data_IF_655704425432
#
_entry.id   IF_655704425432
#
_cell.length_a   1.000
_cell.length_b   1.000
_cell.length_c   1.000
_cell.angle_alpha   90.00
_cell.angle_beta   90.00
_cell.angle_gamma   90.00
#
_symmetry.space_group_name_H-M   'P 1'
#
loop_
_entity.id
_entity.type
_entity.pdbx_description
1 polymer ?
#
# COMPACT_ATOMS: atom_id res chain seq x y z
N UNK A 1 -11.55 17.52 -14.05
CA UNK A 1 -10.36 16.28 -13.13
C UNK A 1 -11.04 14.95 -14.61
N UNK A 2 -10.14 14.36 -15.16
CA UNK A 2 -10.24 13.06 -15.95
C UNK A 2 -9.95 12.33 -15.05
N UNK A 3 -10.19 11.35 -14.34
CA UNK A 3 -9.95 10.03 -13.74
C UNK A 3 -9.37 9.13 -14.58
N UNK A 4 -8.26 8.75 -14.87
CA UNK A 4 -7.64 7.57 -15.76
C UNK A 4 -8.01 6.42 -15.00
N UNK A 5 -9.25 5.97 -14.84
CA UNK A 5 -9.94 4.29 -14.76
C UNK A 5 -8.70 3.56 -14.67
N UNK A 6 -6.95 3.68 -15.21
CA UNK A 6 -6.43 2.56 -15.68
C UNK A 6 -5.36 2.71 -14.14
N UNK A 7 -5.26 3.66 -13.28
CA UNK A 7 -4.49 3.64 -12.24
C UNK A 7 -5.38 3.72 -10.76
N UNK A 8 -4.69 2.26 -9.89
CA UNK A 8 -5.82 1.62 -8.86
C UNK A 8 -4.41 2.31 -7.96
N UNK A 9 -4.46 2.53 -6.97
CA UNK A 9 -3.65 2.69 -5.38
C UNK A 9 -4.58 2.54 -4.37
N UNK A 10 -4.29 1.24 -3.46
CA UNK A 10 -4.59 0.63 -2.57
C UNK A 10 -3.35 1.08 -1.21
N UNK A 11 -4.72 1.65 -0.40
CA UNK A 11 -3.84 1.57 0.62
C UNK A 11 -3.37 0.38 2.11
N UNK A 12 -2.55 -0.16 2.18
CA UNK A 12 -1.85 -1.58 2.88
C UNK A 12 -1.59 -0.91 4.60
N UNK A 13 -1.56 -1.91 5.49
CA UNK A 13 -1.36 -1.76 6.46
C UNK A 13 -0.55 -2.59 7.24
N UNK A 14 -0.71 -3.99 6.66
CA UNK A 14 -0.11 -5.21 6.83
C UNK A 14 -1.18 -6.36 7.73
N UNK A 15 -2.68 -5.55 8.08
CA UNK A 15 -3.43 -6.62 8.42
C UNK A 15 -4.39 -7.20 7.49
N UNK A 16 -4.96 -8.59 7.98
CA UNK A 16 -5.52 -9.38 6.97
C UNK A 16 -6.64 -8.82 6.36
N UNK A 17 -7.37 -7.78 6.10
CA UNK A 17 -8.38 -7.02 5.50
C UNK A 17 -7.74 -6.70 4.49
N UNK A 18 -6.59 -5.71 4.86
CA UNK A 18 -5.85 -5.12 3.37
C UNK A 18 -5.03 -5.68 2.82
N UNK A 19 -4.37 -7.29 3.47
CA UNK A 19 -4.01 -7.97 2.20
C UNK A 19 -5.01 -8.80 1.25
N UNK A 20 -6.08 -8.79 2.27
CA UNK A 20 -7.37 -8.99 0.98
C UNK A 20 -7.73 -8.34 0.10
N UNK A 21 -7.96 -6.98 0.47
CA UNK A 21 -8.34 -5.95 -0.68
C UNK A 21 -7.54 -6.16 -1.54
N UNK A 22 -6.28 -5.85 -1.17
CA UNK A 22 -4.71 -5.99 -2.14
C UNK A 22 -5.32 -7.27 -3.13
N UNK A 23 -5.40 -8.61 -2.99
CA UNK A 23 -5.85 -9.84 -3.50
C UNK A 23 -6.97 -9.56 -4.80
N UNK A 24 -7.79 -8.69 -4.18
CA UNK A 24 -9.35 -8.24 -5.22
C UNK A 24 -8.55 -6.84 -5.83
N UNK A 25 -8.02 -6.39 -5.53
CA UNK A 25 -7.47 -5.24 -6.53
C UNK A 25 -6.47 -5.60 -7.55
N UNK A 26 -5.62 -7.21 -7.35
CA UNK A 26 -4.86 -7.72 -8.11
C UNK A 26 -5.71 -8.09 -9.58
N UNK A 27 -6.70 -8.49 -8.97
CA UNK A 27 -8.14 -9.36 -10.06
C UNK A 27 -8.81 -8.31 -10.70
N UNK A 28 -8.77 -7.45 -10.04
CA UNK A 28 -9.55 -5.88 -10.76
C UNK A 28 -8.51 -5.73 -12.10
N UNK A 29 -7.34 -5.17 -11.50
CA UNK A 29 -6.65 -4.94 -12.04
C UNK A 29 -5.93 -5.82 -13.83
N UNK A 30 -5.82 -6.80 -13.22
CA UNK A 30 -5.71 -7.76 -14.45
C UNK A 30 -6.79 -8.02 -15.52
N UNK A 31 -8.25 -7.77 -15.15
CA UNK A 31 -9.22 -7.84 -15.93
C UNK A 31 -9.39 -6.66 -16.40
N UNK A 32 -8.50 -5.57 -16.06
CA UNK A 32 -8.48 -4.16 -16.52
C UNK A 32 -7.60 -3.66 -17.53
N UNK A 33 -6.59 -4.38 -17.19
CA UNK A 33 -5.41 -3.76 -17.78
C UNK A 33 -5.17 -2.81 -16.56
N UNK A 34 -5.37 -2.45 -15.77
CA UNK A 34 -4.80 -1.31 -15.01
C UNK A 34 -3.81 -1.34 -14.52
N UNK A 35 -2.67 -0.25 -14.16
CA UNK A 35 -1.65 -0.17 -13.09
C UNK A 35 -2.27 -0.03 -11.93
N UNK A 36 -1.32 -0.87 -10.90
CA UNK A 36 -1.44 -1.45 -9.67
C UNK A 36 -1.08 -0.59 -8.33
N UNK A 37 -1.16 -0.40 -7.85
CA UNK A 37 0.65 0.35 -6.82
C UNK A 37 -0.58 0.14 -4.97
N UNK A 38 0.60 -0.20 -4.37
CA UNK A 38 0.72 -0.59 -2.94
C UNK A 38 1.06 0.71 -2.37
N UNK A 39 0.51 1.27 -1.49
CA UNK A 39 0.94 2.54 -0.46
C UNK A 39 0.54 2.23 1.35
N UNK A 40 2.19 2.23 2.03
CA UNK A 40 2.08 2.38 3.41
C UNK A 40 2.19 3.52 3.62
N UNK A 41 1.28 3.79 4.83
CA UNK A 41 1.69 5.34 5.44
C UNK A 41 2.04 5.45 6.70
N UNK A 42 3.24 5.82 7.23
CA UNK A 42 4.08 6.03 8.50
C UNK A 42 3.20 6.93 8.97
N UNK A 43 2.83 7.09 9.92
CA UNK A 43 1.89 8.01 11.01
C UNK A 43 3.16 8.63 11.65
N UNK A 44 3.54 10.24 11.32
CA UNK A 44 4.30 10.84 12.17
C UNK A 44 2.85 11.77 13.40
N UNK A 45 3.94 11.26 14.67
CA UNK A 45 2.94 11.63 15.86
C UNK A 45 2.93 13.63 16.08
N UNK A 46 1.60 14.17 16.02
CA UNK A 46 1.42 15.49 15.54
C UNK A 46 2.89 16.03 16.54
N UNK A 47 3.16 15.55 17.69
CA UNK A 47 4.02 16.70 18.84
C UNK A 47 5.70 16.35 18.12
N UNK A 48 6.35 15.41 17.28
CA UNK A 48 7.40 15.70 16.08
C UNK A 48 7.64 16.15 15.03
N UNK A 49 8.22 16.15 14.42
CA UNK A 49 8.71 17.06 13.14
C UNK A 49 8.45 16.06 12.33
N UNK A 50 8.09 16.42 11.33
CA UNK A 50 8.05 14.94 9.79
C UNK A 50 9.06 14.65 9.24
N UNK A 51 10.12 15.20 9.76
CA UNK A 51 11.36 14.52 9.02
C UNK A 51 11.96 13.56 10.29
N UNK A 52 11.13 13.56 11.16
CA UNK A 52 12.01 12.56 11.93
C UNK A 52 11.83 11.22 12.07
N UNK A 53 12.65 10.13 11.90
CA UNK A 53 12.85 9.48 11.26
C UNK A 53 12.61 8.54 12.43
N UNK A 54 11.33 7.45 12.54
CA UNK A 54 11.45 5.93 12.95
C UNK A 54 11.76 5.16 11.91
N UNK A 55 12.98 4.14 12.68
CA UNK A 55 13.40 2.58 12.03
C UNK A 55 12.82 1.96 12.30
N UNK A 56 11.86 1.59 13.17
CA UNK A 56 10.88 0.95 13.70
C UNK A 56 9.83 0.38 12.62
N UNK A 57 9.19 1.94 12.45
CA UNK A 57 8.29 2.17 11.66
C UNK A 57 8.43 2.02 10.05
N UNK A 58 9.81 2.32 9.53
CA UNK A 58 10.25 2.16 8.22
C UNK A 58 10.32 0.50 8.56
N UNK A 59 10.76 -0.05 9.04
CA UNK A 59 11.33 -1.51 8.59
C UNK A 59 9.66 -2.45 9.02
N UNK A 60 8.76 -1.76 9.36
CA UNK A 60 7.35 -2.57 9.60
C UNK A 60 6.90 -2.29 8.29
N UNK A 61 7.37 -0.77 7.60
CA UNK A 61 6.44 -0.74 6.31
C UNK A 61 7.04 -1.46 5.30
N UNK A 62 8.65 -1.34 5.38
CA UNK A 62 9.13 -2.53 4.58
C UNK A 62 8.22 -3.89 4.24
N UNK A 63 8.66 -4.46 5.56
CA UNK A 63 7.96 -5.58 5.79
C UNK A 63 6.48 -6.11 4.74
N UNK A 64 5.73 -5.15 5.24
CA UNK A 64 4.02 -5.00 4.77
C UNK A 64 4.12 -4.98 3.23
N UNK A 65 4.78 -4.02 2.54
CA UNK A 65 4.76 -4.24 1.66
C UNK A 65 5.96 -5.31 0.64
N UNK A 66 6.91 -6.10 1.31
CA UNK A 66 7.23 -7.17 1.10
C UNK A 66 6.06 -8.52 0.97
N UNK A 67 5.74 -8.56 1.98
CA UNK A 67 4.54 -9.14 2.29
C UNK A 67 3.34 -8.95 0.72
N UNK A 68 2.91 -8.00 0.77
CA UNK A 68 2.02 -7.33 -0.26
C UNK A 68 2.45 -8.15 -2.03
N UNK A 69 3.98 -7.78 -2.10
CA UNK A 69 4.50 -8.31 -3.18
C UNK A 69 4.45 -9.87 -3.32
N UNK A 70 4.64 -10.17 -2.31
CA UNK A 70 4.29 -11.68 -2.07
C UNK A 70 3.08 -12.00 -2.31
N UNK A 71 1.91 -10.93 -2.19
CA UNK A 71 0.48 -11.36 -2.36
C UNK A 71 0.47 -11.48 -4.24
N UNK A 72 1.31 -10.07 -4.83
CA UNK A 72 0.97 -10.03 -6.01
C UNK A 72 1.60 -11.06 -7.32
N UNK A 73 2.69 -11.59 -6.73
CA UNK A 73 3.16 -12.77 -7.11
C UNK A 73 2.17 -13.83 -8.14
#
# INVERSE_FOLDING_TARGET
MKLDSKRILVPVNGDAASEETFRWACHLAHHTKAQLHAVHVIEVPLHLPLEEEDPEAINNGERVLARIEAVAA
#
